data_IF_153501066687
#
_entry.id   IF_153501066687
#
_cell.length_a   1.000
_cell.length_b   1.000
_cell.length_c   1.000
_cell.angle_alpha   90.00
_cell.angle_beta   90.00
_cell.angle_gamma   90.00
#
_symmetry.space_group_name_H-M   'P 1'
#
loop_
_entity.id
_entity.type
_entity.pdbx_description
1 polymer ?
#
# COMPACT_ATOMS: atom_id res chain seq x y z
N UNK A 1 8.82 7.16 -17.63
CA UNK A 1 10.43 6.75 -17.04
C UNK A 1 9.99 5.95 -16.15
N UNK A 2 11.11 5.04 -15.51
CA UNK A 2 10.90 3.88 -14.37
C UNK A 2 12.01 4.31 -13.64
N UNK A 3 11.06 4.34 -12.30
CA UNK A 3 11.55 4.07 -10.46
C UNK A 3 11.24 2.92 -10.05
N UNK A 4 13.41 3.02 -9.46
CA UNK A 4 12.95 1.92 -8.69
C UNK A 4 13.62 1.85 -6.91
N UNK A 5 13.30 0.90 -6.11
CA UNK A 5 13.57 1.43 -4.99
C UNK A 5 15.44 0.81 -4.83
N UNK A 6 15.99 1.62 -4.19
CA UNK A 6 17.31 0.71 -3.46
C UNK A 6 17.33 0.96 -2.22
N UNK A 7 16.75 -0.22 -1.49
CA UNK A 7 16.41 -0.56 -0.24
C UNK A 7 17.55 -0.36 0.84
N UNK A 8 19.09 -0.78 0.21
CA UNK A 8 20.35 -0.66 0.86
C UNK A 8 20.66 0.98 1.05
N UNK A 9 19.66 1.59 0.35
CA UNK A 9 20.45 3.21 0.60
C UNK A 9 19.01 4.17 0.83
N UNK A 10 17.89 3.35 1.18
CA UNK A 10 16.69 3.83 1.53
C UNK A 10 15.77 4.88 0.86
N UNK A 11 15.73 4.80 -0.45
CA UNK A 11 15.66 6.05 -1.41
C UNK A 11 14.90 5.34 -2.47
N UNK A 12 14.25 6.15 -3.32
CA UNK A 12 13.61 5.29 -4.56
C UNK A 12 13.98 6.27 -5.49
N UNK A 13 14.98 5.93 -7.00
CA UNK A 13 15.24 6.16 -7.82
C UNK A 13 14.15 6.63 -8.96
N UNK A 14 14.53 7.67 -9.94
CA UNK A 14 14.12 7.94 -10.88
C UNK A 14 14.90 8.01 -12.19
N UNK A 15 14.80 6.62 -12.87
CA UNK A 15 15.30 6.79 -14.35
C UNK A 15 14.28 7.35 -15.43
N UNK A 16 15.43 8.12 -16.60
CA UNK A 16 15.08 8.67 -17.82
C UNK A 16 15.34 7.31 -18.79
N UNK A 17 14.00 7.08 -19.48
CA UNK A 17 14.46 6.15 -20.12
C UNK A 17 15.72 6.08 -21.41
N UNK A 18 16.64 5.38 -21.45
CA UNK A 18 18.32 5.16 -21.62
C UNK A 18 18.66 6.26 -21.00
N UNK A 19 19.13 6.72 -19.92
CA UNK A 19 19.51 7.57 -18.75
C UNK A 19 20.26 6.06 -17.88
N UNK A 20 21.51 6.45 -17.87
CA UNK A 20 22.64 5.36 -16.99
C UNK A 20 22.56 6.38 -15.68
N UNK A 21 21.89 7.85 -15.35
CA UNK A 21 21.92 7.88 -14.40
C UNK A 21 21.13 8.18 -13.75
N UNK A 22 20.10 7.94 -12.44
CA UNK A 22 18.89 8.03 -11.88
C UNK A 22 18.98 9.68 -11.17
N UNK A 23 17.65 10.03 -10.64
CA UNK A 23 17.73 11.25 -9.64
C UNK A 23 16.72 10.41 -8.68
N UNK A 24 16.57 11.33 -7.27
CA UNK A 24 16.50 10.66 -6.13
C UNK A 24 15.41 11.11 -6.48
N UNK A 25 13.77 10.73 -6.24
CA UNK A 25 12.55 10.51 -6.18
C UNK A 25 11.72 10.81 -4.50
N UNK A 26 12.53 9.73 -4.02
CA UNK A 26 12.60 9.52 -2.35
C UNK A 26 13.82 9.33 -1.79
N UNK A 27 13.73 9.56 -0.34
CA UNK A 27 14.82 8.91 0.74
C UNK A 27 15.86 9.25 0.39
N UNK A 28 17.22 8.54 1.09
CA UNK A 28 18.61 8.87 0.76
C UNK A 28 19.68 10.00 1.43
N UNK A 29 18.80 11.06 2.19
CA UNK A 29 19.61 12.11 2.70
C UNK A 29 20.76 12.41 4.16
N UNK A 30 20.32 11.32 4.32
CA UNK A 30 21.25 11.25 5.92
C UNK A 30 21.74 9.66 6.06
N UNK A 31 22.73 9.43 7.02
CA UNK A 31 23.18 8.41 8.10
C UNK A 31 21.47 8.75 9.42
N UNK A 32 21.02 7.23 9.27
CA UNK A 32 20.39 6.66 10.72
C UNK A 32 19.95 7.87 11.24
N UNK A 33 18.66 7.50 11.20
CA UNK A 33 17.24 8.36 11.72
C UNK A 33 17.03 9.86 11.40
N UNK A 34 17.53 10.19 9.63
CA UNK A 34 16.39 10.95 9.45
C UNK A 34 14.64 11.09 8.86
N UNK A 35 14.21 12.12 8.95
CA UNK A 35 12.35 12.17 8.76
C UNK A 35 12.33 11.91 7.11
N UNK A 36 13.64 12.06 6.62
CA UNK A 36 13.60 11.53 4.86
C UNK A 36 14.39 10.09 4.73
N UNK A 37 14.64 9.36 5.80
CA UNK A 37 15.06 8.04 5.53
C UNK A 37 13.72 6.98 5.27
N UNK A 38 13.88 6.12 3.92
CA UNK A 38 12.83 5.17 3.92
C UNK A 38 13.57 3.96 4.63
N UNK A 39 13.12 2.65 5.84
CA UNK A 39 13.82 1.58 6.15
C UNK A 39 13.57 0.73 5.60
N UNK A 40 12.73 0.30 4.65
CA UNK A 40 12.26 -0.46 4.09
C UNK A 40 11.45 -0.53 2.71
N UNK A 41 11.53 0.06 1.69
CA UNK A 41 10.78 0.79 0.92
C UNK A 41 10.98 -0.02 -0.13
N UNK A 42 9.81 -1.17 0.16
CA UNK A 42 9.96 -2.09 -1.32
C UNK A 42 9.22 -1.14 -2.36
N UNK A 43 9.82 -1.26 -3.62
CA UNK A 43 8.55 -1.56 -4.64
C UNK A 43 8.87 -0.18 -5.88
N UNK A 44 8.60 -0.56 -6.89
CA UNK A 44 9.02 0.49 -8.37
C UNK A 44 7.72 1.07 -8.95
N UNK A 45 7.72 2.18 -9.11
CA UNK A 45 7.10 3.12 -9.81
C UNK A 45 7.25 3.31 -11.31
N UNK A 46 6.71 2.24 -12.20
CA UNK A 46 5.82 2.22 -13.15
C UNK A 46 4.83 3.22 -13.78
N UNK A 47 5.24 3.98 -14.72
CA UNK A 47 4.56 4.98 -15.64
C UNK A 47 3.78 4.08 -16.45
N UNK A 48 1.96 4.62 -16.11
CA UNK A 48 1.46 3.48 -16.85
C UNK A 48 1.42 3.84 -18.39
N UNK A 49 1.82 4.79 -19.00
CA UNK A 49 2.09 5.30 -20.51
C UNK A 49 2.84 3.95 -21.29
N UNK A 50 3.81 3.28 -20.50
CA UNK A 50 5.01 2.31 -21.59
C UNK A 50 4.01 0.77 -20.78
N UNK A 51 3.31 0.40 -20.26
CA UNK A 51 3.11 -1.07 -20.00
C UNK A 51 4.40 -1.74 -19.17
N UNK A 52 4.09 -1.59 -17.98
CA UNK A 52 4.88 -2.40 -16.93
C UNK A 52 4.60 -2.04 -15.53
N UNK A 53 4.44 -3.10 -14.46
CA UNK A 53 3.41 -3.51 -13.32
C UNK A 53 4.56 -2.59 -11.80
N UNK A 54 3.35 -2.05 -11.31
CA UNK A 54 3.20 -1.43 -10.47
C UNK A 54 3.44 -2.39 -9.08
N UNK A 55 4.73 -1.73 -7.86
CA UNK A 55 3.86 -1.58 -6.59
C UNK A 55 4.98 -0.25 -6.47
N UNK A 56 4.23 0.56 -5.05
CA UNK A 56 4.30 1.66 -4.84
C UNK A 56 2.87 2.80 -6.03
N UNK A 57 1.55 3.24 -5.48
CA UNK A 57 0.79 3.89 -5.82
C UNK A 57 1.22 5.48 -6.41
N UNK A 58 0.82 6.12 -7.31
CA UNK A 58 1.11 7.17 -7.54
C UNK A 58 -0.53 7.76 -7.68
N UNK A 59 -0.59 8.72 -7.09
CA UNK A 59 -2.32 9.61 -7.62
C UNK A 59 -1.54 10.52 -8.97
N UNK A 60 -1.92 9.64 -9.83
CA UNK A 60 -1.62 10.47 -11.17
C UNK A 60 -2.74 11.74 -11.51
N UNK A 61 -3.26 11.81 -10.67
CA UNK A 61 -3.98 13.46 -10.44
C UNK A 61 -3.31 14.50 -10.23
N UNK A 62 -2.40 14.48 -9.38
CA UNK A 62 -1.27 15.64 -8.90
C UNK A 62 -0.35 15.13 -8.58
N UNK A 63 0.32 13.84 -8.95
CA UNK A 63 1.49 13.70 -9.14
C UNK A 63 2.29 13.03 -7.61
N UNK A 64 1.62 13.08 -6.44
CA UNK A 64 1.77 12.38 -5.15
C UNK A 64 2.52 10.87 -5.37
N UNK A 65 3.49 10.91 -4.46
CA UNK A 65 3.91 9.51 -4.42
C UNK A 65 3.51 8.76 -2.99
N UNK A 66 2.75 7.50 -2.95
CA UNK A 66 2.71 7.18 -2.06
C UNK A 66 3.34 6.00 -1.50
N UNK A 67 4.18 6.12 -0.39
CA UNK A 67 5.11 4.76 -0.11
C UNK A 67 4.94 4.14 1.59
N UNK A 68 5.07 2.86 1.59
CA UNK A 68 4.94 1.97 2.55
C UNK A 68 6.40 1.98 3.52
N UNK A 69 6.73 2.31 4.83
CA UNK A 69 7.03 1.92 5.54
C UNK A 69 7.11 0.81 6.41
N UNK A 70 7.50 -0.29 6.34
CA UNK A 70 7.23 -1.35 6.92
C UNK A 70 7.71 -1.54 8.13
N UNK A 71 8.60 -1.02 8.31
CA UNK A 71 9.30 -1.11 9.56
C UNK A 71 8.69 -0.03 10.55
N UNK A 72 8.22 1.56 10.30
CA UNK A 72 7.89 2.15 11.07
C UNK A 72 6.02 2.13 11.15
N UNK A 73 5.40 0.70 10.22
CA UNK A 73 4.13 0.64 10.40
C UNK A 73 3.47 1.94 9.62
N UNK A 74 3.76 2.33 8.81
CA UNK A 74 3.52 4.02 8.01
C UNK A 74 3.15 3.86 6.65
N UNK A 75 2.28 4.75 6.20
CA UNK A 75 2.53 4.85 4.89
C UNK A 75 2.25 6.39 4.47
N UNK A 76 3.56 7.48 4.00
CA UNK A 76 3.94 8.62 4.08
C UNK A 76 3.49 8.88 2.40
N UNK A 77 3.12 9.79 2.07
CA UNK A 77 2.74 11.19 1.08
C UNK A 77 3.84 12.26 0.65
N UNK A 78 4.32 12.72 -0.51
CA UNK A 78 5.11 13.58 -0.80
C UNK A 78 5.36 13.73 -2.47
N UNK A 79 5.38 14.86 -3.05
CA UNK A 79 6.06 15.29 -4.39
C UNK A 79 7.18 14.65 -4.30
N UNK A 80 7.98 13.80 -5.93
CA UNK A 80 9.13 13.84 -5.86
C UNK A 80 9.87 15.07 -5.46
N UNK A 81 11.03 14.80 -5.54
CA UNK A 81 11.52 15.65 -4.95
C UNK A 81 11.57 17.08 -4.11
N UNK A 82 10.77 16.86 -3.24
CA UNK A 82 9.65 17.79 -1.85
C UNK A 82 10.80 17.09 -0.88
N UNK A 83 10.78 18.00 0.54
CA UNK A 83 11.28 16.94 1.83
C UNK A 83 10.48 16.86 2.74
N UNK A 84 8.82 17.73 2.45
CA UNK A 84 7.96 17.75 2.73
C UNK A 84 7.18 16.11 3.28
N UNK A 85 6.94 15.19 4.04
CA UNK A 85 6.88 14.02 4.18
C UNK A 85 5.32 14.24 5.03
N UNK A 86 4.26 13.43 4.65
CA UNK A 86 2.81 13.67 5.21
C UNK A 86 2.81 12.35 5.44
N UNK A 87 2.34 11.69 7.16
CA UNK A 87 2.16 10.47 7.16
C UNK A 87 0.20 10.40 6.66
N UNK A 88 -0.75 9.51 6.18
CA UNK A 88 -1.77 9.10 5.41
C UNK A 88 -1.65 8.03 5.98
N UNK A 89 -1.35 7.39 6.64
CA UNK A 89 -2.05 6.03 7.29
C UNK A 89 -0.64 5.43 8.24
N UNK A 90 -1.27 5.26 9.71
CA UNK A 90 -0.80 4.37 10.45
C UNK A 90 0.14 4.79 10.90
N UNK A 91 1.32 5.14 11.40
CA UNK A 91 2.61 6.18 12.01
C UNK A 91 2.15 5.78 13.23
N UNK A 92 1.01 5.32 14.23
CA UNK A 92 1.05 5.30 15.88
C UNK A 92 1.73 4.00 16.24
N UNK A 93 2.96 3.46 15.54
CA UNK A 93 3.32 2.32 16.21
C UNK A 93 2.69 0.43 15.91
N UNK A 94 3.34 -0.34 16.16
CA UNK A 94 2.64 -1.48 15.55
C UNK A 94 1.23 -1.83 16.46
N UNK A 95 0.07 -2.12 15.91
CA UNK A 95 -0.91 -2.39 16.92
C UNK A 95 -1.90 -2.65 15.92
N UNK A 96 -3.37 -3.41 16.57
CA UNK A 96 -4.54 -3.07 15.93
C UNK A 96 -5.78 -2.26 16.18
N UNK A 97 -5.30 -1.05 16.58
CA UNK A 97 -6.26 0.09 16.73
C UNK A 97 -6.20 0.52 15.28
N UNK A 98 -7.37 1.42 15.29
CA UNK A 98 -7.70 2.18 13.60
C UNK A 98 -7.14 2.88 13.52
N UNK A 99 -6.03 3.17 14.16
CA UNK A 99 -4.85 4.17 13.58
C UNK A 99 -2.95 3.49 13.86
N UNK A 100 -3.52 2.48 13.77
CA UNK A 100 -2.40 1.41 13.68
C UNK A 100 -2.16 0.37 12.58
N UNK A 101 -1.25 -0.06 12.19
CA UNK A 101 -0.62 -0.87 11.21
C UNK A 101 -0.03 -2.68 11.60
N UNK A 102 -0.09 -3.48 11.55
CA UNK A 102 0.57 -4.06 11.99
C UNK A 102 1.27 -5.32 10.62
N UNK A 103 2.46 -6.16 10.79
CA UNK A 103 2.70 -7.10 9.62
C UNK A 103 3.15 -6.24 8.34
N UNK A 104 3.25 -7.14 7.14
CA UNK A 104 3.14 -6.82 5.74
C UNK A 104 1.92 -5.88 5.22
N UNK A 105 2.04 -5.66 4.59
CA UNK A 105 0.81 -4.73 4.18
C UNK A 105 1.17 -3.90 2.68
N UNK A 106 0.10 -4.11 2.01
CA UNK A 106 0.14 -3.13 0.10
C UNK A 106 -0.80 -2.35 0.60
N UNK A 107 -0.62 -1.21 -0.44
CA UNK A 107 -1.44 0.00 -0.40
C UNK A 107 -2.11 0.08 -1.75
N UNK A 108 -3.43 0.75 -1.97
CA UNK A 108 -4.10 0.62 -3.57
C UNK A 108 -4.57 2.02 -3.05
N UNK A 109 -4.00 3.31 -3.94
CA UNK A 109 -4.47 4.81 -3.33
C UNK A 109 -5.69 4.98 -4.90
N UNK A 110 -6.82 5.52 -4.40
CA UNK A 110 -8.04 5.21 -5.14
C UNK A 110 -8.30 6.48 -5.39
N UNK A 111 -9.02 6.82 -6.63
CA UNK A 111 -8.96 8.47 -6.98
C UNK A 111 -9.29 9.43 -6.32
N UNK A 112 -10.18 9.46 -5.04
CA UNK A 112 -10.54 10.30 -4.11
C UNK A 112 -9.43 10.80 -3.15
N UNK A 113 -7.95 10.03 -3.34
CA UNK A 113 -7.11 9.80 -2.51
C UNK A 113 -7.51 9.52 -1.24
N UNK A 114 -8.10 8.05 -1.06
CA UNK A 114 -8.55 7.19 -0.41
C UNK A 114 -7.33 6.14 -0.18
N UNK A 115 -6.91 5.69 0.79
CA UNK A 115 -5.64 4.91 0.68
C UNK A 115 -6.19 3.66 1.33
N UNK A 116 -6.48 1.94 0.58
CA UNK A 116 -6.49 0.58 1.12
C UNK A 116 -5.30 -0.23 1.39
N UNK A 117 -5.32 -0.40 2.62
CA UNK A 117 -4.22 -0.88 3.11
C UNK A 117 -4.83 -2.43 3.38
N UNK A 118 -3.81 -3.41 3.22
CA UNK A 118 -3.91 -4.90 3.45
C UNK A 118 -3.11 -5.07 4.88
N UNK A 119 -3.79 -4.99 5.69
CA UNK A 119 -3.42 -4.82 7.30
C UNK A 119 -3.05 -6.23 7.25
N UNK A 120 -1.92 -7.26 7.15
CA UNK A 120 -2.08 -8.93 7.08
C UNK A 120 -1.96 -8.97 8.56
N UNK A 121 -1.27 -8.71 9.66
CA UNK A 121 -0.98 -9.34 10.62
C UNK A 121 -2.54 -9.21 11.66
N UNK A 122 -2.93 -8.30 11.22
CA UNK A 122 -4.57 -7.95 11.72
C UNK A 122 -5.76 -8.88 10.96
N UNK A 123 -5.55 -9.44 9.79
CA UNK A 123 -6.54 -10.08 9.38
C UNK A 123 -7.77 -9.06 8.34
N UNK A 124 -7.30 -7.71 8.25
CA UNK A 124 -8.32 -7.03 7.50
C UNK A 124 -7.44 -5.88 6.52
N UNK A 125 -8.74 -5.54 6.05
CA UNK A 125 -8.09 -4.65 4.69
C UNK A 125 -8.87 -3.30 5.61
N UNK A 126 -7.96 -2.12 5.79
CA UNK A 126 -8.61 -0.73 6.41
C UNK A 126 -8.66 0.27 4.99
N UNK A 127 -9.41 1.21 4.75
CA UNK A 127 -9.44 2.15 4.49
C UNK A 127 -8.99 3.43 5.15
N UNK A 128 -8.17 4.53 4.85
CA UNK A 128 -8.20 5.90 5.09
C UNK A 128 -8.76 6.72 4.57
N UNK A 129 -9.72 7.62 4.72
CA UNK A 129 -10.18 8.47 3.82
C UNK A 129 -8.63 9.42 4.03
N UNK A 130 -8.93 10.54 2.85
CA UNK A 130 -8.09 11.67 2.68
C UNK A 130 -8.39 12.36 3.85
N UNK A 131 -6.35 12.89 4.81
CA UNK A 131 -6.66 13.65 6.00
C UNK A 131 -7.16 12.83 7.09
N UNK A 132 -7.81 11.80 6.91
CA UNK A 132 -8.53 11.07 7.89
C UNK A 132 -7.65 10.68 9.09
N UNK A 133 -7.35 10.56 10.18
CA UNK A 133 -6.29 9.95 11.66
C UNK A 133 -6.54 9.12 11.78
N UNK A 134 -7.21 8.14 11.06
CA UNK A 134 -7.55 6.82 11.97
C UNK A 134 -8.44 6.21 10.13
N UNK A 135 -8.78 5.01 9.94
CA UNK A 135 -8.96 4.43 9.15
C UNK A 135 -10.14 3.29 9.43
N UNK A 136 -11.14 3.10 8.59
CA UNK A 136 -12.24 2.13 8.91
C UNK A 136 -11.69 0.76 8.23
N UNK A 137 -12.43 -0.30 9.16
CA UNK A 137 -12.14 -1.67 8.70
C UNK A 137 -13.25 -2.08 7.14
N UNK A 138 -13.09 -1.73 6.10
CA UNK A 138 -13.78 -2.37 5.14
C UNK A 138 -13.77 -3.74 4.55
N UNK A 139 -13.13 -4.51 5.05
CA UNK A 139 -13.20 -6.15 4.69
C UNK A 139 -12.23 -6.88 5.79
N UNK A 140 -12.78 -8.19 6.37
CA UNK A 140 -11.74 -8.99 7.35
C UNK A 140 -12.03 -8.05 8.69
N UNK A 141 -11.05 -8.71 9.71
CA UNK A 141 -11.13 -7.82 10.55
C UNK A 141 -12.08 -8.52 11.88
N UNK A 142 -12.32 -10.34 11.65
CA UNK A 142 -13.31 -10.92 12.36
C UNK A 142 -12.17 -12.00 13.02
N UNK A 143 -10.52 -11.60 12.67
CA UNK A 143 -9.64 -12.83 13.26
C UNK A 143 -9.25 -13.52 11.60
N UNK A 144 -8.27 -14.47 12.20
CA UNK A 144 -7.69 -15.50 10.75
C UNK A 144 -8.70 -16.96 10.47
N UNK A 145 -9.14 -16.60 9.36
CA UNK A 145 -9.71 -17.51 9.15
C UNK A 145 -9.92 -17.50 7.25
N UNK A 146 -11.33 -18.74 6.86
CA UNK A 146 -11.55 -19.23 5.78
C UNK A 146 -12.81 -18.55 5.87
N UNK A 147 -13.99 -18.06 6.51
CA UNK A 147 -15.08 -18.04 6.31
C UNK A 147 -15.27 -16.91 5.19
N UNK A 148 -16.53 -16.08 4.70
CA UNK A 148 -16.25 -15.19 3.61
C UNK A 148 -16.28 -13.60 4.33
N UNK A 149 -16.13 -13.72 5.96
CA UNK A 149 -16.34 -12.42 6.41
C UNK A 149 -14.42 -12.41 7.49
N UNK A 150 -14.00 -13.16 7.17
CA UNK A 150 -12.13 -13.79 7.33
C UNK A 150 -11.27 -13.47 6.13
N UNK A 151 -10.43 -13.10 6.39
CA UNK A 151 -8.80 -13.04 5.79
C UNK A 151 -8.16 -14.03 6.70
N UNK A 152 -6.81 -14.21 5.98
CA UNK A 152 -5.90 -14.72 6.48
C UNK A 152 -4.53 -14.44 5.83
N UNK A 153 -3.62 -13.67 6.50
CA UNK A 153 -2.49 -13.30 5.79
C UNK A 153 -3.09 -12.22 4.55
N UNK A 154 -3.50 -11.57 4.57
CA UNK A 154 -3.69 -11.05 3.36
C UNK A 154 -2.43 -9.82 2.82
N UNK A 155 -1.70 -10.22 1.80
CA UNK A 155 -1.18 -9.11 1.27
C UNK A 155 -1.21 -8.43 -0.16
N UNK A 156 -2.45 -8.48 -0.33
CA UNK A 156 -2.73 -8.35 -1.96
C UNK A 156 -3.94 -7.19 -1.76
N UNK A 157 -3.92 -5.85 -2.38
CA UNK A 157 -5.29 -5.28 -2.04
C UNK A 157 -5.51 -4.54 -3.72
N UNK A 158 -6.89 -4.52 -4.16
CA UNK A 158 -6.71 -3.58 -5.46
C UNK A 158 -8.28 -3.16 -5.13
N UNK A 159 -8.46 -2.20 -6.04
CA UNK A 159 -9.95 -1.09 -5.87
C UNK A 159 -10.83 -1.24 -7.28
N UNK A 160 -11.58 -1.25 -7.81
CA UNK A 160 -12.35 -1.04 -9.27
C UNK A 160 -12.75 0.26 -9.43
N UNK A 161 -13.67 0.63 -9.92
CA UNK A 161 -13.99 2.03 -10.14
C UNK A 161 -15.58 2.14 -9.50
N UNK A 162 -16.06 1.12 -8.98
CA UNK A 162 -17.21 0.77 -8.53
C UNK A 162 -16.98 1.09 -7.02
N UNK A 163 -15.81 0.79 -6.34
CA UNK A 163 -15.18 0.64 -4.89
C UNK A 163 -15.33 -0.54 -4.54
N UNK A 164 -15.52 -1.27 -5.12
CA UNK A 164 -15.05 -3.19 -4.69
C UNK A 164 -13.93 -3.25 -4.78
N UNK A 165 -13.57 -3.91 -3.57
CA UNK A 165 -12.25 -4.01 -3.20
C UNK A 165 -11.49 -5.61 -3.56
N UNK A 166 -10.92 -6.09 -4.25
CA UNK A 166 -10.44 -7.21 -4.65
C UNK A 166 -9.15 -7.68 -3.72
N UNK A 167 -8.77 -8.86 -3.04
CA UNK A 167 -7.99 -9.37 -2.14
C UNK A 167 -7.25 -10.64 -2.34
N UNK A 168 -6.10 -10.14 -2.05
CA UNK A 168 -5.13 -11.82 -2.50
C UNK A 168 -5.08 -12.14 -0.95
N UNK A 169 -6.19 -13.10 -0.84
CA UNK A 169 -6.08 -13.63 0.83
C UNK A 169 -5.53 -14.71 0.93
N UNK A 170 -4.02 -14.50 0.87
CA UNK A 170 -2.63 -15.32 0.67
C UNK A 170 -2.80 -16.81 1.46
N UNK A 171 -2.69 -16.77 2.28
CA UNK A 171 -3.46 -18.02 3.44
C UNK A 171 -4.45 -19.01 3.15
N UNK A 172 -5.17 -18.19 2.27
CA UNK A 172 -6.61 -19.00 2.26
C UNK A 172 -6.41 -19.89 0.73
N UNK A 173 -5.25 -19.70 -0.07
CA UNK A 173 -4.85 -19.21 -1.54
C UNK A 173 -6.14 -19.07 -2.37
N UNK A 174 -6.53 -17.89 -2.01
CA UNK A 174 -7.87 -17.28 -2.59
C UNK A 174 -7.35 -15.79 -3.50
N UNK A 175 -8.69 -15.14 -4.13
CA UNK A 175 -9.12 -14.09 -4.59
C UNK A 175 -10.29 -13.33 -4.04
N UNK A 176 -10.22 -12.54 -2.99
CA UNK A 176 -12.23 -12.22 -2.64
C UNK A 176 -12.36 -10.38 -3.31
N UNK A 177 -13.63 -10.92 -4.02
CA UNK A 177 -14.43 -9.26 -4.12
C UNK A 177 -15.05 -9.02 -2.93
N UNK A 178 -15.03 -8.26 -2.39
CA UNK A 178 -15.46 -7.48 -1.46
C UNK A 178 -16.30 -5.87 -2.00
N UNK A 179 -17.63 -5.85 -2.32
CA UNK A 179 -18.07 -4.88 -2.89
C UNK A 179 -18.25 -3.78 -1.51
N UNK A 180 -18.35 -2.69 -1.81
CA UNK A 180 -18.86 -1.28 -0.70
C UNK A 180 -19.87 -1.86 0.51
N UNK A 181 -19.75 -1.59 1.86
CA UNK A 181 -20.62 -1.93 2.65
C UNK A 181 -21.39 -2.90 2.60
N UNK A 182 -20.63 -3.65 2.29
CA UNK A 182 -21.46 -5.44 2.56
C UNK A 182 -20.63 -5.92 3.76
N UNK A 183 -20.70 -6.86 4.56
CA UNK A 183 -19.89 -7.78 5.76
C UNK A 183 -19.43 -8.75 5.19
N UNK A 184 -19.32 -9.09 4.16
CA UNK A 184 -19.02 -10.46 3.62
C UNK A 184 -18.62 -10.31 1.74
N UNK A 185 -17.40 -10.88 1.26
CA UNK A 185 -17.03 -11.13 0.60
C UNK A 185 -17.47 -12.13 -0.33
N UNK A 186 -16.82 -12.60 -1.17
CA UNK A 186 -17.27 -13.61 -2.37
C UNK A 186 -15.91 -13.85 -3.22
N UNK A 187 -15.96 -15.37 -3.08
CA UNK A 187 -14.33 -15.86 -4.06
C UNK A 187 -14.70 -15.66 -5.29
N UNK A 188 -13.78 -15.17 -6.07
CA UNK A 188 -13.51 -14.42 -7.26
C UNK A 188 -12.50 -15.80 -8.20
N UNK A 189 -11.47 -16.38 -7.41
CA UNK A 189 -10.98 -17.70 -7.80
C UNK A 189 -10.26 -18.10 -6.58
N UNK A 190 -10.19 -19.34 -6.66
CA UNK A 190 -9.46 -20.00 -5.63
C UNK A 190 -8.63 -21.07 -6.03
N UNK A 191 -7.94 -21.85 -4.65
CA UNK A 191 -7.04 -23.00 -5.45
C UNK A 191 -7.36 -24.02 -6.45
N UNK A 192 -8.69 -24.48 -6.34
CA UNK A 192 -9.40 -25.29 -7.12
C UNK A 192 -10.01 -24.71 -8.27
N UNK A 193 -9.68 -23.80 -8.72
CA UNK A 193 -10.05 -23.67 -9.86
C UNK A 193 -11.55 -22.84 -10.17
N UNK A 194 -12.16 -22.61 -9.16
CA UNK A 194 -13.52 -22.07 -8.87
C UNK A 194 -13.55 -20.45 -8.77
#
# INVERSE_FOLDING_TARGET
TVSATDCSNHRIVKWKCNSTSGQIAAGGNGLENSITQLNSSTDVIGDKENGCLIICDVDKSNGYLYVRDYEKHEVRRWKPEDTNRIIVAGGNGEGDRLNQLNGRFHIFVYNDQSIYVSDEHNHRVMKWMKDAKEGIVVAGGNGPGNSLTQLWASIGVAVDQLGTIYIADSNNHRIIRWPQEVKQGSIVVDENGK
#
